data_IF_076514296138
#
_entry.id   IF_076514296138
#
_cell.length_a   1.000
_cell.length_b   1.000
_cell.length_c   1.000
_cell.angle_alpha   90.00
_cell.angle_beta   90.00
_cell.angle_gamma   90.00
#
_symmetry.space_group_name_H-M   'P 1'
#
loop_
_entity.id
_entity.type
_entity.pdbx_description
1 polymer ?
#
# COMPACT_ATOMS: atom_id res chain seq x y z
N UNK A 1 16.52 -36.94 -15.28
CA UNK A 1 17.25 -36.51 -14.25
C UNK A 1 16.07 -35.45 -13.43
N UNK A 2 16.67 -35.91 -12.07
CA UNK A 2 14.84 -35.26 -11.05
C UNK A 2 15.62 -34.01 -10.52
N UNK A 3 14.77 -33.08 -11.25
CA UNK A 3 14.86 -31.52 -10.85
C UNK A 3 14.71 -31.08 -9.46
N UNK A 4 15.49 -31.35 -8.35
CA UNK A 4 15.04 -31.03 -7.47
C UNK A 4 15.02 -29.11 -7.28
N UNK A 5 13.56 -29.12 -6.50
CA UNK A 5 13.15 -27.95 -7.01
C UNK A 5 13.59 -27.69 -5.18
N UNK A 6 14.30 -26.42 -4.88
CA UNK A 6 14.84 -25.96 -3.64
C UNK A 6 13.59 -24.90 -2.97
N UNK A 7 13.07 -25.61 -1.98
CA UNK A 7 12.05 -24.64 -1.65
C UNK A 7 12.30 -23.94 -0.68
N UNK A 8 11.75 -22.16 -1.26
CA UNK A 8 11.89 -21.23 -0.78
C UNK A 8 11.82 -21.03 1.06
N UNK A 9 12.86 -21.13 1.84
CA UNK A 9 12.91 -20.92 2.96
C UNK A 9 11.68 -19.63 3.61
N UNK A 10 11.00 -19.41 3.93
CA UNK A 10 9.94 -18.82 5.05
C UNK A 10 10.80 -17.06 4.93
N UNK A 11 9.64 -15.88 3.97
CA UNK A 11 10.24 -14.90 4.03
C UNK A 11 9.56 -13.81 4.52
N UNK A 12 10.16 -12.93 5.41
CA UNK A 12 9.62 -12.55 6.28
C UNK A 12 8.78 -10.84 5.14
N UNK A 13 8.52 -10.44 5.24
CA UNK A 13 7.92 -9.56 3.74
C UNK A 13 7.59 -8.68 4.42
N UNK A 14 8.58 -6.70 3.99
CA UNK A 14 7.44 -5.67 4.07
C UNK A 14 6.37 -4.66 2.67
N UNK A 15 5.14 -5.07 2.61
CA UNK A 15 5.02 -3.92 1.44
C UNK A 15 5.22 -2.74 1.79
N UNK A 16 6.14 -1.86 1.08
CA UNK A 16 5.42 -0.80 0.62
C UNK A 16 5.06 0.18 -0.46
N UNK A 17 4.19 0.94 0.20
CA UNK A 17 3.13 1.88 -0.93
C UNK A 17 4.20 3.12 -1.31
N UNK A 18 4.71 3.26 -2.56
CA UNK A 18 5.27 4.29 -2.60
C UNK A 18 4.67 5.01 -3.68
N UNK A 19 3.72 6.89 -2.77
CA UNK A 19 3.06 7.57 -3.65
C UNK A 19 3.14 8.63 -3.71
N UNK A 20 3.47 9.25 -4.64
CA UNK A 20 2.78 10.33 -4.71
C UNK A 20 1.41 9.99 -5.59
N UNK A 21 0.31 10.70 -4.65
CA UNK A 21 -0.85 10.51 -4.62
C UNK A 21 -1.99 9.54 -4.08
N UNK A 22 -3.04 10.48 -4.00
CA UNK A 22 -4.65 10.29 -3.65
C UNK A 22 -4.83 8.50 -4.01
N UNK A 23 -4.12 7.84 -3.13
CA UNK A 23 -4.24 5.75 -2.99
C UNK A 23 -5.85 5.69 -2.36
N UNK A 24 -6.47 5.07 -2.95
CA UNK A 24 -7.96 4.74 -2.16
C UNK A 24 -7.52 3.12 -1.68
N UNK A 25 -7.58 2.64 -0.20
CA UNK A 25 -6.85 1.47 0.09
C UNK A 25 -8.81 1.20 0.67
N UNK A 26 -9.24 0.33 0.72
CA UNK A 26 -10.27 -0.52 0.98
C UNK A 26 -9.76 -1.25 3.07
N UNK A 27 -10.17 -0.21 3.93
CA UNK A 27 -9.60 -1.17 4.83
C UNK A 27 -10.87 -1.93 5.86
N UNK A 28 -11.28 -2.82 5.78
CA UNK A 28 -12.63 -3.33 6.48
C UNK A 28 -12.08 -3.71 8.06
N UNK A 29 -11.78 -1.98 8.74
CA UNK A 29 -12.05 -2.32 10.12
C UNK A 29 -12.19 -0.62 10.97
N UNK A 30 -12.70 -1.43 12.24
CA UNK A 30 -13.32 0.04 12.60
C UNK A 30 -12.31 1.04 13.06
N UNK A 31 -12.59 2.44 13.11
CA UNK A 31 -12.07 3.91 12.95
C UNK A 31 -10.92 3.78 13.91
N UNK A 32 -10.41 3.11 15.07
CA UNK A 32 -9.34 3.55 15.65
C UNK A 32 -7.73 2.72 15.33
N UNK A 33 -6.77 3.79 15.22
CA UNK A 33 -5.70 3.56 14.64
C UNK A 33 -4.63 2.70 13.56
N UNK A 34 -3.90 3.13 12.87
CA UNK A 34 -3.60 2.64 11.66
C UNK A 34 -3.20 0.83 11.91
N UNK A 35 -3.47 0.17 12.35
CA UNK A 35 -3.57 -1.40 12.47
C UNK A 35 -1.89 -1.90 12.48
N UNK A 36 -1.06 -0.50 12.89
CA UNK A 36 0.40 -1.04 13.19
C UNK A 36 0.80 -0.54 11.31
N UNK A 37 0.25 -0.51 10.80
CA UNK A 37 0.76 1.05 9.54
C UNK A 37 1.32 1.81 9.77
N UNK A 38 2.52 2.34 9.21
CA UNK A 38 3.46 3.43 9.08
C UNK A 38 3.33 4.10 8.05
N UNK A 39 3.40 5.84 8.20
CA UNK A 39 3.66 6.70 7.12
C UNK A 39 5.00 7.08 6.98
N UNK A 40 5.37 7.29 6.29
CA UNK A 40 6.14 8.50 5.83
C UNK A 40 5.77 9.24 5.41
N UNK A 41 6.59 11.03 5.58
CA UNK A 41 6.32 12.04 4.94
C UNK A 41 4.27 12.42 5.76
N UNK A 42 3.71 11.80 6.04
CA UNK A 42 2.69 12.55 6.79
C UNK A 42 1.35 12.64 6.08
N UNK A 43 1.64 12.45 4.60
CA UNK A 43 0.19 12.68 3.95
C UNK A 43 -0.85 11.94 3.75
N UNK A 44 -0.43 10.75 4.57
CA UNK A 44 -1.70 9.80 4.43
C UNK A 44 -2.65 9.77 5.63
N UNK A 45 -3.98 9.89 5.70
CA UNK A 45 -4.88 10.01 6.24
C UNK A 45 -5.95 8.63 6.07
N UNK A 46 -6.88 8.45 7.00
CA UNK A 46 -8.10 7.03 7.36
C UNK A 46 -9.21 7.83 7.20
N UNK A 47 -10.30 8.00 6.49
CA UNK A 47 -11.96 8.26 6.04
C UNK A 47 -11.94 7.79 5.21
N UNK A 48 -13.22 8.76 4.81
CA UNK A 48 -14.25 8.76 4.14
C UNK A 48 -13.18 10.29 3.03
N UNK A 49 -12.88 9.80 1.82
CA UNK A 49 -12.67 11.28 1.39
C UNK A 49 -13.58 12.19 0.45
N UNK A 50 -13.10 13.11 0.64
CA UNK A 50 -14.13 14.22 -0.28
C UNK A 50 -13.79 15.23 -1.30
N UNK A 51 -12.73 14.90 -1.41
CA UNK A 51 -11.59 15.17 -2.51
C UNK A 51 -11.61 13.41 -3.63
N UNK A 52 -11.19 13.37 -5.12
CA UNK A 52 -11.01 12.67 -5.56
C UNK A 52 -12.24 11.73 -5.79
N UNK A 53 -12.30 10.42 -5.59
CA UNK A 53 -13.45 9.72 -5.70
C UNK A 53 -14.58 9.68 -5.39
N UNK A 54 -14.67 10.65 -4.06
CA UNK A 54 -15.50 10.87 -2.89
C UNK A 54 -16.70 9.71 -2.02
N UNK A 55 -16.12 8.85 -2.23
CA UNK A 55 -16.46 7.42 -1.23
C UNK A 55 -15.12 6.37 -1.73
N UNK A 56 -14.93 5.31 -0.56
CA UNK A 56 -14.07 4.24 -0.25
C UNK A 56 -14.82 3.44 -1.27
N UNK A 57 -13.74 2.40 -2.19
CA UNK A 57 -14.47 1.12 -2.24
C UNK A 57 -15.39 0.73 -1.07
N UNK A 58 -16.51 0.25 -1.55
CA UNK A 58 -17.52 -0.56 -0.74
C UNK A 58 -17.79 0.35 0.72
N UNK A 59 -18.34 0.39 1.90
CA UNK A 59 -18.83 0.61 3.16
C UNK A 59 -17.66 1.05 3.74
N UNK A 60 -17.67 2.31 4.39
CA UNK A 60 -16.48 2.19 5.30
C UNK A 60 -15.37 3.54 5.18
N UNK A 61 -14.30 3.31 6.01
CA UNK A 61 -12.91 4.22 5.85
C UNK A 61 -11.91 3.80 4.83
N UNK A 62 -10.76 4.63 4.46
CA UNK A 62 -9.93 3.63 3.41
C UNK A 62 -8.86 4.67 3.39
N UNK A 63 -7.92 4.85 3.43
CA UNK A 63 -6.30 5.15 3.16
C UNK A 63 -6.65 5.91 2.48
N UNK A 64 -5.98 7.50 2.10
CA UNK A 64 -5.66 8.64 0.83
C UNK A 64 -4.76 9.33 1.40
N UNK A 65 -4.19 9.96 0.40
CA UNK A 65 -3.50 11.14 0.42
C UNK A 65 -3.99 12.33 0.77
N UNK A 66 -4.29 13.30 1.89
CA UNK A 66 -5.21 14.66 1.95
C UNK A 66 -6.41 14.41 1.45
N UNK A 67 -7.40 13.49 1.98
CA UNK A 67 -8.79 12.91 2.00
C UNK A 67 -9.73 14.32 0.97
N UNK A 68 -9.31 15.36 2.09
CA UNK A 68 -10.07 16.40 1.98
C UNK A 68 -9.36 17.30 0.80
N UNK A 69 -8.49 17.33 -0.11
CA UNK A 69 -7.92 18.36 -0.80
C UNK A 69 -6.74 17.51 -2.23
N UNK A 70 -5.56 18.66 -2.21
CA UNK A 70 -4.52 18.58 -3.31
C UNK A 70 -3.54 17.76 -2.41
N UNK A 71 -2.63 16.61 -2.53
CA UNK A 71 -1.49 16.80 -1.63
C UNK A 71 -0.42 17.82 -2.23
N UNK A 72 0.69 17.48 -1.59
CA UNK A 72 1.58 18.80 -1.28
C UNK A 72 2.38 18.49 -3.14
N UNK A 73 2.93 19.46 -3.58
CA UNK A 73 4.12 19.40 -4.49
C UNK A 73 5.58 18.36 -3.66
N UNK A 74 5.96 17.64 -4.77
CA UNK A 74 7.30 16.96 -4.86
C UNK A 74 7.09 16.30 -4.00
N UNK A 75 6.21 15.81 -3.05
CA UNK A 75 6.18 14.45 -2.14
C UNK A 75 6.65 13.59 -2.00
N UNK A 76 7.23 13.12 -1.29
CA UNK A 76 7.53 11.44 -1.59
C UNK A 76 7.10 10.93 -0.07
N UNK A 77 5.92 10.42 -0.17
CA UNK A 77 5.35 9.76 0.62
C UNK A 77 4.64 8.24 0.65
N UNK A 78 4.78 7.41 1.94
CA UNK A 78 4.54 6.16 2.13
C UNK A 78 3.38 5.66 2.95
N UNK A 79 2.45 4.49 2.55
CA UNK A 79 1.78 4.04 3.85
C UNK A 79 2.83 2.56 3.70
N UNK A 80 3.23 2.64 4.81
CA UNK A 80 3.46 0.90 4.91
C UNK A 80 3.27 -0.21 6.01
N UNK A 81 2.77 -0.89 5.54
CA UNK A 81 2.64 -2.29 6.23
C UNK A 81 3.37 -2.77 7.11
N UNK A 82 2.62 -3.07 8.27
CA UNK A 82 3.54 -3.78 9.69
C UNK A 82 4.48 -4.92 8.73
N UNK A 83 5.19 -5.45 9.70
CA UNK A 83 6.00 -6.60 9.03
C UNK A 83 4.74 -7.80 9.23
N UNK A 84 5.10 -8.65 8.16
CA UNK A 84 4.49 -9.80 8.44
C UNK A 84 5.29 -11.26 7.87
N UNK A 85 4.81 -12.54 8.02
CA UNK A 85 5.02 -13.81 7.67
C UNK A 85 4.33 -14.30 6.45
N UNK A 86 5.47 -14.52 5.49
CA UNK A 86 4.47 -15.23 4.36
C UNK A 86 4.44 -16.18 4.73
N UNK A 87 3.29 -17.29 4.06
CA UNK A 87 3.38 -18.87 4.43
C UNK A 87 4.54 -19.33 3.17
N UNK A 88 4.78 -20.38 3.63
CA UNK A 88 5.26 -21.49 2.63
C UNK A 88 4.58 -21.99 1.38
N UNK A 89 4.89 -21.60 0.75
CA UNK A 89 3.99 -22.28 -0.70
C UNK A 89 4.97 -23.38 -1.08
N UNK A 90 3.98 -24.46 -1.64
CA UNK A 90 4.30 -25.71 -2.62
C UNK A 90 3.88 -25.45 -3.99
N UNK A 91 4.36 -26.83 -4.42
CA UNK A 91 3.87 -27.13 -5.96
C UNK A 91 3.60 -25.75 -7.38
N UNK A 92 2.09 -25.54 -6.95
CA UNK A 92 1.66 -24.70 -7.84
C UNK A 92 0.70 -23.36 -7.07
N UNK A 93 0.85 -23.21 -6.12
CA UNK A 93 0.35 -22.13 -4.84
C UNK A 93 0.95 -21.21 -5.16
N UNK A 94 0.39 -19.94 -5.29
CA UNK A 94 0.80 -18.52 -4.96
C UNK A 94 0.42 -17.70 -4.26
N UNK A 95 1.15 -16.93 -3.85
CA UNK A 95 0.57 -15.74 -2.80
C UNK A 95 0.25 -14.21 -3.74
N UNK A 96 -0.92 -13.59 -3.42
CA UNK A 96 -1.30 -13.00 -4.42
C UNK A 96 -1.56 -11.58 -3.34
N UNK A 97 -1.09 -10.35 -3.92
CA UNK A 97 -1.50 -8.81 -3.08
C UNK A 97 -3.16 -8.42 -3.92
N UNK A 98 -4.26 -8.39 -3.43
CA UNK A 98 -4.94 -7.32 -3.73
C UNK A 98 -5.21 -6.60 -3.52
N UNK A 99 -5.37 -5.17 -4.57
CA UNK A 99 -6.41 -3.96 -3.47
C UNK A 99 -6.99 -3.51 -5.01
N UNK A 100 -8.15 -2.37 -4.25
CA UNK A 100 -8.57 -1.40 -5.14
C UNK A 100 -7.91 0.12 -5.12
N UNK A 101 -7.48 0.79 -6.34
CA UNK A 101 -7.39 2.00 -6.20
C UNK A 101 -8.07 2.94 -7.44
N UNK A 102 -8.22 4.22 -6.83
CA UNK A 102 -8.27 5.19 -7.47
C UNK A 102 -7.13 5.68 -7.49
N UNK A 103 -6.79 6.86 -8.33
CA UNK A 103 -5.87 8.19 -8.66
C UNK A 103 -6.19 8.74 -9.13
N UNK A 104 -5.26 10.01 -9.55
CA UNK A 104 -5.61 11.39 -10.09
C UNK A 104 -4.15 12.23 -9.98
N UNK A 105 -3.14 11.62 -11.36
CA UNK A 105 -1.80 12.32 -11.42
C UNK A 105 -2.26 13.50 -12.09
N UNK A 106 -0.95 14.36 -11.96
CA UNK A 106 -0.71 15.37 -13.01
C UNK A 106 0.10 14.88 -14.03
N UNK A 107 0.37 14.99 -15.26
CA UNK A 107 0.94 14.77 -16.81
C UNK A 107 1.82 15.67 -17.41
N UNK A 108 2.17 16.85 -16.62
CA UNK A 108 2.53 18.01 -17.01
C UNK A 108 4.47 17.37 -16.78
N UNK A 109 5.03 18.14 -17.05
CA UNK A 109 6.52 18.30 -16.83
C UNK A 109 7.68 17.47 -15.76
N UNK A 110 6.33 17.38 -14.90
CA UNK A 110 6.93 16.39 -13.08
C UNK A 110 6.28 15.22 -13.11
N UNK A 111 5.56 14.96 -14.15
CA UNK A 111 4.57 13.67 -13.92
C UNK A 111 4.63 12.58 -12.57
N UNK A 112 3.40 13.12 -12.15
CA UNK A 112 3.30 12.43 -10.59
C UNK A 112 3.51 10.61 -11.21
N UNK A 113 3.87 9.93 -9.89
CA UNK A 113 3.83 8.55 -9.87
C UNK A 113 3.62 7.84 -8.49
N UNK A 114 2.91 6.76 -8.82
CA UNK A 114 2.48 5.72 -7.96
C UNK A 114 3.21 4.64 -7.87
N UNK A 115 3.86 3.72 -7.04
CA UNK A 115 4.40 2.16 -7.08
C UNK A 115 3.92 1.50 -5.88
N UNK A 116 4.06 0.36 -5.96
CA UNK A 116 3.75 -0.97 -5.10
C UNK A 116 4.90 -1.44 -4.92
N UNK A 117 5.64 -1.94 -3.54
CA UNK A 117 6.76 -2.33 -4.15
C UNK A 117 6.44 -3.61 -2.56
N UNK A 118 7.51 -4.30 -2.66
CA UNK A 118 7.72 -5.78 -1.35
C UNK A 118 8.87 -5.73 -1.44
N UNK A 119 9.01 -5.79 -0.51
CA UNK A 119 10.52 -6.37 0.19
C UNK A 119 10.48 -7.46 1.50
N UNK A 120 11.65 -7.73 1.15
CA UNK A 120 12.20 -8.83 2.59
C UNK A 120 12.63 -7.76 3.54
N UNK A 121 11.95 -8.16 4.47
CA UNK A 121 12.62 -7.57 6.04
C UNK A 121 13.81 -7.86 6.59
N UNK A 122 14.92 -6.88 6.53
CA UNK A 122 16.17 -7.13 6.93
C UNK A 122 16.64 -6.44 7.82
N UNK A 123 15.22 -6.11 8.76
CA UNK A 123 15.79 -5.55 10.45
C UNK A 123 15.58 -3.92 10.65
N UNK A 124 15.66 -3.38 9.34
CA UNK A 124 15.53 -1.56 9.25
C UNK A 124 14.10 -1.32 8.26
N UNK A 125 13.32 -0.36 8.90
CA UNK A 125 12.35 0.29 7.97
C UNK A 125 12.55 1.66 7.22
#
# INVERSE_FOLDING_TARGET
MKKKRTALKRSVGIIWFYFLLICLFAFNTYADEWDGWTVSNGVWEIGVPTAGPGACHGDGDCAGTVLDGNYPLQDDSRLISPVFELPAISGDEQIELRFWQWFNYDGGDGNDKGYVQVSVWDGSA
#
